data_IF_466680096376
#
_entry.id   IF_466680096376
#
_cell.length_a   1.000
_cell.length_b   1.000
_cell.length_c   1.000
_cell.angle_alpha   90.00
_cell.angle_beta   90.00
_cell.angle_gamma   90.00
#
_symmetry.space_group_name_H-M   'P 1'
#
loop_
_entity.id
_entity.type
_entity.pdbx_description
1 polymer ?
#
# COMPACT_ATOMS: atom_id res chain seq x y z
N UNK A 1 8.70 -15.90 0.78
CA UNK A 1 7.92 -15.54 -0.08
C UNK A 1 7.00 -14.54 0.24
N UNK A 2 6.22 -14.66 1.67
CA UNK A 2 5.36 -13.92 2.02
C UNK A 2 5.80 -12.57 2.39
N UNK A 3 6.83 -12.02 2.61
CA UNK A 3 6.85 -10.67 2.90
C UNK A 3 6.83 -9.66 1.30
N UNK A 4 7.40 -10.51 0.46
CA UNK A 4 7.03 -9.70 -0.74
C UNK A 4 5.65 -9.02 -0.76
N UNK A 5 4.71 -10.20 -0.95
CA UNK A 5 3.88 -9.92 -1.18
C UNK A 5 2.97 -9.22 0.24
N UNK A 6 3.46 -8.99 1.37
CA UNK A 6 3.05 -8.18 2.14
C UNK A 6 3.33 -7.01 1.94
N UNK A 7 4.32 -6.71 1.48
CA UNK A 7 4.97 -5.56 1.50
C UNK A 7 4.37 -4.42 0.26
N UNK A 8 3.92 -5.17 -0.91
CA UNK A 8 3.40 -5.22 -2.03
C UNK A 8 2.12 -4.50 -1.80
N UNK A 9 1.26 -5.59 -0.88
CA UNK A 9 -0.12 -5.26 -1.01
C UNK A 9 -0.21 -3.97 0.28
N UNK A 10 0.24 -3.81 1.33
CA UNK A 10 0.43 -2.41 2.06
C UNK A 10 0.95 -1.24 1.44
N UNK A 11 2.03 -1.42 0.62
CA UNK A 11 2.22 -0.25 -0.12
C UNK A 11 0.99 0.46 -1.33
N UNK A 12 0.39 -0.98 -1.65
CA UNK A 12 -0.46 -0.52 -3.16
C UNK A 12 -1.83 -0.39 -2.41
N UNK A 13 -2.09 -0.59 -1.06
CA UNK A 13 -3.47 -0.48 -0.27
C UNK A 13 -3.32 1.45 0.16
N UNK A 14 -2.00 1.49 0.81
CA UNK A 14 -2.07 2.81 1.35
C UNK A 14 -1.89 3.84 0.08
N UNK A 15 -1.08 3.69 -0.62
CA UNK A 15 -1.21 4.58 -1.89
C UNK A 15 -2.75 4.66 -2.35
N UNK A 16 -3.57 3.57 -2.60
CA UNK A 16 -5.24 3.62 -3.04
C UNK A 16 -6.22 4.73 -2.05
N UNK A 17 -5.32 4.69 -0.63
CA UNK A 17 -6.72 5.06 -0.03
C UNK A 17 -5.84 6.82 0.31
N UNK A 18 -4.76 6.96 0.07
CA UNK A 18 -4.38 8.64 -0.24
C UNK A 18 -4.93 8.92 -1.50
N UNK A 19 -4.87 8.22 -2.36
CA UNK A 19 -5.84 8.81 -4.18
C UNK A 19 -7.11 9.01 -3.51
N UNK A 20 -7.74 7.89 -3.15
CA UNK A 20 -9.02 8.29 -2.61
C UNK A 20 -9.07 9.33 -1.58
N UNK A 21 -8.65 9.66 -0.64
CA UNK A 21 -8.73 10.94 0.51
C UNK A 21 -8.59 11.94 -0.89
N UNK A 22 -7.56 12.07 -1.20
CA UNK A 22 -7.83 13.55 -2.20
C UNK A 22 -8.77 13.81 -3.08
N UNK A 23 -9.55 13.08 -3.06
CA UNK A 23 -10.55 12.53 -4.32
C UNK A 23 -10.38 12.68 -5.98
N UNK A 24 -9.19 12.07 -5.83
CA UNK A 24 -8.57 12.43 -7.17
C UNK A 24 -8.79 10.99 -8.08
N UNK A 25 -9.07 11.09 -9.14
CA UNK A 25 -8.93 10.62 -10.46
C UNK A 25 -7.47 9.89 -10.70
N UNK A 26 -6.57 10.22 -10.64
CA UNK A 26 -5.05 10.46 -10.93
C UNK A 26 -4.48 9.54 -9.77
N UNK A 27 -3.82 9.05 -9.94
CA UNK A 27 -2.91 8.15 -8.55
C UNK A 27 -2.14 8.86 -8.09
N UNK A 28 -2.34 9.15 -6.72
CA UNK A 28 -1.38 10.23 -5.73
C UNK A 28 0.31 9.35 -5.80
N UNK A 29 1.06 8.78 -6.77
CA UNK A 29 2.32 7.97 -6.54
C UNK A 29 3.21 8.87 -6.06
N UNK A 30 3.45 9.76 -6.47
CA UNK A 30 4.93 10.70 -5.50
C UNK A 30 4.41 11.23 -4.21
N UNK A 31 3.12 11.49 -3.57
CA UNK A 31 2.40 12.15 -2.70
C UNK A 31 2.94 10.65 -1.35
N UNK A 32 2.31 9.20 -2.28
CA UNK A 32 2.71 8.52 -0.88
C UNK A 32 4.11 7.69 -1.09
N UNK A 33 4.86 8.49 -1.34
CA UNK A 33 6.47 7.71 -1.56
C UNK A 33 6.44 6.63 0.14
N UNK A 34 6.39 7.60 0.65
CA UNK A 34 6.77 7.45 1.95
C UNK A 34 6.15 5.61 2.58
N UNK A 35 4.92 5.40 1.90
CA UNK A 35 4.34 4.17 2.13
C UNK A 35 4.71 3.34 1.07
N UNK A 36 5.82 3.55 0.51
CA UNK A 36 6.63 2.39 -0.04
C UNK A 36 7.67 2.12 0.25
N UNK A 37 8.68 2.73 2.12
CA UNK A 37 9.52 2.80 2.48
C UNK A 37 9.12 1.74 4.08
N UNK A 38 7.87 3.09 4.45
CA UNK A 38 7.30 2.36 5.57
C UNK A 38 5.60 2.65 5.52
N UNK A 39 4.63 1.52 4.99
CA UNK A 39 3.28 2.22 4.78
C UNK A 39 2.89 2.04 6.48
N UNK A 40 1.62 2.76 6.62
CA UNK A 40 0.90 3.22 7.97
C UNK A 40 0.07 1.86 8.03
N UNK A 41 -0.08 1.61 7.25
CA UNK A 41 -0.57 -0.15 7.36
C UNK A 41 -0.26 -1.38 6.79
N UNK A 42 0.12 -1.81 7.62
CA UNK A 42 0.72 -3.07 7.30
C UNK A 42 -0.55 -4.61 7.32
N UNK A 43 -0.24 -5.48 6.59
CA UNK A 43 -1.01 -6.51 6.20
C UNK A 43 -0.23 -7.46 6.18
N UNK A 44 -0.40 -8.36 7.05
CA UNK A 44 0.27 -9.63 7.12
C UNK A 44 -0.28 -11.24 6.17
N UNK A 45 0.42 -11.72 5.62
CA UNK A 45 -0.03 -13.00 4.96
C UNK A 45 -0.38 -14.16 5.44
N UNK A 46 -1.28 -14.68 5.19
CA UNK A 46 -2.25 -15.90 6.05
C UNK A 46 -2.10 -17.00 4.70
N UNK A 47 -0.90 -18.22 5.17
CA UNK A 47 -0.77 -19.49 4.51
C UNK A 47 -1.90 -19.99 4.56
N UNK A 48 -2.71 -20.07 3.39
CA UNK A 48 -3.71 -20.95 2.66
C UNK A 48 -3.27 -22.68 2.61
N UNK A 49 -3.57 -23.40 3.34
CA UNK A 49 -2.91 -24.67 3.15
C UNK A 49 -2.66 -25.50 4.26
#
# INVERSE_FOLDING_TARGET
>A
MAVSLENSVSALYNLLELTHERGTREIQLVAAQEEYVNPSRRFVAERVG
#
